data_IF_009660537550
#
_entry.id   IF_009660537550
#
_cell.length_a   1.000
_cell.length_b   1.000
_cell.length_c   1.000
_cell.angle_alpha   90.00
_cell.angle_beta   90.00
_cell.angle_gamma   90.00
#
_symmetry.space_group_name_H-M   'P 1'
#
loop_
_entity.id
_entity.type
_entity.pdbx_description
1 polymer ?
#
# COMPACT_ATOMS: atom_id res chain seq x y z
N UNK A 1 1.75 13.02 19.03
CA UNK A 1 3.10 13.07 19.70
C UNK A 1 3.64 11.41 18.46
N UNK A 2 4.66 11.52 17.40
CA UNK A 2 4.72 10.38 16.53
C UNK A 2 5.47 9.67 17.94
N UNK A 3 5.18 8.51 18.03
CA UNK A 3 6.06 7.70 18.76
C UNK A 3 6.84 6.78 17.51
N UNK A 4 8.14 7.51 17.49
CA UNK A 4 9.03 6.53 16.50
C UNK A 4 9.55 5.30 16.87
N UNK A 5 10.03 4.36 16.60
CA UNK A 5 10.08 3.26 17.15
C UNK A 5 11.85 3.67 17.82
N UNK A 6 12.29 3.11 18.95
CA UNK A 6 13.60 3.18 19.19
C UNK A 6 14.49 2.58 19.07
N UNK A 7 13.75 1.19 17.96
CA UNK A 7 14.55 0.60 16.75
C UNK A 7 15.40 1.02 16.23
N UNK A 8 16.82 0.84 15.33
CA UNK A 8 17.31 1.11 14.23
C UNK A 8 16.66 0.66 13.09
N UNK A 9 16.29 1.98 12.19
CA UNK A 9 15.41 1.70 11.01
C UNK A 9 16.39 0.20 10.37
N UNK A 10 15.48 -0.56 9.52
CA UNK A 10 15.58 -1.16 8.93
C UNK A 10 14.95 -1.63 8.11
N UNK A 11 15.53 -1.95 6.40
CA UNK A 11 14.83 -1.47 5.35
C UNK A 11 13.70 -2.72 5.32
N UNK A 12 12.41 -2.95 4.59
CA UNK A 12 11.93 -4.22 4.48
C UNK A 12 11.46 -3.78 2.91
N UNK A 13 12.28 -4.76 1.81
CA UNK A 13 12.28 -4.42 0.43
C UNK A 13 10.38 -4.77 0.27
N UNK A 14 9.74 -4.69 -1.09
CA UNK A 14 8.44 -5.16 -1.27
C UNK A 14 9.10 -6.74 -2.23
N UNK A 15 8.20 -7.63 -1.59
CA UNK A 15 8.82 -8.93 -2.08
C UNK A 15 7.07 -9.50 -2.68
N UNK A 16 6.77 -8.71 -3.73
CA UNK A 16 5.01 -9.14 -4.19
C UNK A 16 5.06 -10.67 -4.42
N UNK A 17 4.34 -11.22 -4.13
CA UNK A 17 3.41 -12.58 -4.13
C UNK A 17 2.10 -12.57 -4.58
N UNK A 18 1.33 -12.93 -5.68
CA UNK A 18 0.18 -12.85 -6.25
C UNK A 18 -0.48 -13.92 -5.67
N UNK A 19 -0.66 -14.44 -5.36
CA UNK A 19 -1.08 -15.58 -4.20
C UNK A 19 -1.45 -15.49 -3.11
N UNK A 20 -0.45 -14.77 -2.69
CA UNK A 20 -0.59 -14.14 -0.99
C UNK A 20 -1.41 -12.69 -0.97
N UNK A 21 -1.29 -11.93 -2.01
CA UNK A 21 -1.52 -10.50 -1.98
C UNK A 21 -3.08 -10.88 -1.98
N UNK A 22 -3.59 -11.76 -3.46
CA UNK A 22 -5.14 -12.24 -3.66
C UNK A 22 -5.54 -13.00 -2.03
N UNK A 23 -5.11 -13.80 -1.36
CA UNK A 23 -5.26 -14.08 0.25
C UNK A 23 -5.45 -13.32 1.00
N UNK A 24 -4.83 -12.09 0.80
CA UNK A 24 -4.29 -10.75 1.90
C UNK A 24 -5.76 -10.05 1.76
N UNK A 25 -5.87 -9.92 -0.31
CA UNK A 25 -6.93 -8.98 0.00
C UNK A 25 -8.50 -9.82 -0.02
N UNK A 26 -8.85 -10.79 -0.04
CA UNK A 26 -9.62 -11.46 0.68
C UNK A 26 -10.29 -11.67 1.90
N UNK A 27 -9.00 -11.84 2.10
CA UNK A 27 -8.97 -11.96 4.38
C UNK A 27 -9.29 -10.33 4.36
N UNK A 28 -8.78 -9.46 3.89
CA UNK A 28 -9.23 -7.53 4.32
C UNK A 28 -10.59 -7.56 4.16
N UNK A 29 -11.10 -8.19 2.96
CA UNK A 29 -12.64 -7.62 2.71
C UNK A 29 -13.68 -8.65 3.33
N UNK A 30 -12.92 -9.73 4.00
CA UNK A 30 -13.98 -10.69 4.68
C UNK A 30 -14.30 -10.21 6.36
N UNK A 31 -12.82 -9.74 6.44
CA UNK A 31 -12.79 -9.90 7.94
C UNK A 31 -12.86 -8.07 8.68
N UNK A 32 -11.22 -7.79 7.54
CA UNK A 32 -11.01 -6.50 8.10
C UNK A 32 -11.50 -5.11 7.98
N UNK A 33 -12.08 -5.32 7.04
CA UNK A 33 -13.39 -3.81 6.38
C UNK A 33 -14.40 -4.04 7.19
N UNK A 34 -15.27 -4.97 7.06
CA UNK A 34 -16.34 -5.25 7.42
C UNK A 34 -16.05 -5.19 9.06
N UNK A 35 -15.38 -5.50 9.69
CA UNK A 35 -14.50 -5.58 11.29
C UNK A 35 -15.07 -4.78 12.55
N UNK A 36 -14.98 -4.80 13.53
CA UNK A 36 -15.45 -3.87 14.48
C UNK A 36 -14.52 -2.86 14.34
N UNK A 37 -13.16 -2.66 14.06
CA UNK A 37 -12.26 -1.63 13.91
C UNK A 37 -12.44 -0.36 12.35
N UNK A 38 -12.90 -1.35 11.52
CA UNK A 38 -12.75 -0.60 10.51
C UNK A 38 -14.30 -0.18 9.93
N UNK A 39 -15.15 -0.68 9.97
CA UNK A 39 -16.88 -0.69 9.95
C UNK A 39 -17.39 -0.58 8.46
N UNK A 40 -16.38 -0.97 7.51
CA UNK A 40 -16.63 -0.60 6.09
C UNK A 40 -17.51 -1.85 5.53
N UNK A 41 -18.60 -1.26 5.33
CA UNK A 41 -19.32 -2.13 4.15
C UNK A 41 -19.11 -2.70 3.04
N UNK A 42 -18.61 -1.38 2.25
CA UNK A 42 -18.73 -1.35 0.83
C UNK A 42 -17.29 -0.61 0.65
N UNK A 43 -17.02 -0.84 -0.72
CA UNK A 43 -15.79 0.49 -1.09
C UNK A 43 -16.53 0.38 -2.81
N UNK A 44 -17.06 1.43 -3.22
CA UNK A 44 -17.10 2.16 -4.86
C UNK A 44 -16.61 3.06 -5.20
N UNK A 45 -15.80 2.59 -6.12
CA UNK A 45 -15.02 3.38 -6.75
C UNK A 45 -16.10 4.08 -8.16
N UNK A 46 -16.01 5.63 -8.52
CA UNK A 46 -16.63 5.74 -9.20
C UNK A 46 -15.36 7.09 -10.31
N UNK A 47 -15.46 7.26 -11.02
CA UNK A 47 -14.73 8.06 -12.53
C UNK A 47 -14.04 7.20 -12.53
N UNK A 48 -13.68 5.82 -12.59
CA UNK A 48 -12.52 4.90 -12.70
C UNK A 48 -11.84 4.55 -14.00
N UNK A 49 -13.05 5.13 -15.15
CA UNK A 49 -12.35 5.36 -16.49
C UNK A 49 -10.93 6.10 -17.20
N UNK A 50 -10.54 7.07 -16.42
CA UNK A 50 -9.46 7.84 -16.83
C UNK A 50 -8.23 6.54 -16.05
N UNK A 51 -8.53 6.38 -15.61
CA UNK A 51 -7.03 5.07 -14.78
C UNK A 51 -7.04 3.69 -15.50
N UNK A 52 -8.45 3.58 -15.82
CA UNK A 52 -8.47 2.01 -16.41
C UNK A 52 -7.47 3.08 -18.28
N UNK A 53 -8.20 3.37 -18.38
CA UNK A 53 -7.38 4.19 -19.95
C UNK A 53 -5.95 4.19 -19.81
N UNK A 54 -5.25 4.75 -18.50
CA UNK A 54 -4.12 5.23 -18.75
C UNK A 54 -2.90 3.58 -18.36
N UNK A 55 -3.86 2.55 -17.74
CA UNK A 55 -3.32 1.37 -17.47
C UNK A 55 -3.33 0.50 -18.51
N UNK A 56 -4.63 0.67 -19.55
CA UNK A 56 -4.25 0.54 -21.30
C UNK A 56 -2.86 0.68 -21.51
N UNK A 57 -2.60 2.24 -21.74
CA UNK A 57 -1.72 2.66 -22.57
C UNK A 57 -0.58 2.77 -22.44
N UNK A 58 -0.58 2.56 -20.92
CA UNK A 58 0.99 2.91 -20.59
C UNK A 58 1.62 1.44 -19.56
N UNK A 59 0.53 1.14 -19.25
CA UNK A 59 0.52 -0.08 -18.09
C UNK A 59 0.36 0.04 -16.74
N UNK A 60 1.07 -0.69 -15.93
CA UNK A 60 0.89 -0.09 -14.18
C UNK A 60 1.26 0.94 -14.08
N UNK A 61 2.32 1.90 -15.13
CA UNK A 61 3.15 3.09 -14.88
C UNK A 61 2.54 4.49 -14.25
N UNK A 62 1.97 4.35 -12.63
CA UNK A 62 0.49 5.11 -12.20
C UNK A 62 1.40 5.28 -10.67
N UNK A 63 1.35 6.20 -10.55
CA UNK A 63 1.49 6.76 -9.34
C UNK A 63 0.43 7.47 -8.42
N UNK A 64 -0.27 6.60 -7.33
CA UNK A 64 -1.56 7.06 -6.77
C UNK A 64 -1.02 7.71 -5.17
N UNK A 65 -1.30 8.82 -5.40
CA UNK A 65 -1.62 9.85 -4.25
C UNK A 65 -2.76 10.18 -3.52
N UNK A 66 -3.36 9.37 -2.72
CA UNK A 66 -4.59 9.08 -2.09
C UNK A 66 -4.20 10.18 -0.61
N UNK A 67 -5.32 10.84 -0.51
CA UNK A 67 -5.85 11.70 1.13
C UNK A 67 -5.20 10.45 2.37
N UNK A 68 -4.56 10.66 3.29
CA UNK A 68 -4.64 9.54 4.27
C UNK A 68 -5.77 10.34 5.53
N UNK A 69 -6.95 9.67 5.72
CA UNK A 69 -7.59 10.40 6.87
C UNK A 69 -7.99 9.34 7.98
N UNK A 70 -7.63 8.10 7.62
CA UNK A 70 -7.98 6.89 8.75
C UNK A 70 -6.88 6.10 8.14
N UNK A 71 -7.27 5.15 9.61
CA UNK A 71 -5.96 4.14 9.32
C UNK A 71 -6.87 3.04 8.64
N UNK A 72 -8.27 2.65 7.42
CA UNK A 72 -8.41 1.83 6.87
C UNK A 72 -8.23 2.20 5.62
N UNK A 73 -7.72 3.41 5.47
CA UNK A 73 -7.24 4.14 4.06
C UNK A 73 -6.47 3.17 2.96
N UNK A 74 -5.02 2.90 3.28
CA UNK A 74 -4.46 1.24 2.56
C UNK A 74 -5.38 0.23 1.96
N UNK A 75 -6.45 -0.02 3.24
CA UNK A 75 -6.99 -1.42 2.33
C UNK A 75 -8.58 -1.27 2.11
N UNK A 76 -9.00 0.41 1.89
CA UNK A 76 -9.69 0.95 1.16
C UNK A 76 -9.12 1.30 -0.28
N UNK A 77 -8.21 1.43 -0.48
CA UNK A 77 -7.49 2.05 -1.63
C UNK A 77 -6.87 0.47 -2.52
N UNK A 78 -6.32 -0.60 -1.48
CA UNK A 78 -5.87 -2.03 -2.24
C UNK A 78 -7.20 -2.25 -2.77
N UNK A 79 -8.46 -2.46 -2.16
CA UNK A 79 -9.63 -2.91 -2.96
C UNK A 79 -10.45 -1.50 -3.95
N UNK A 80 -10.05 -0.53 -3.59
CA UNK A 80 -10.08 0.06 -4.97
C UNK A 80 -9.74 0.03 -6.19
N UNK A 81 -7.84 -0.36 -6.25
CA UNK A 81 -7.43 -1.11 -7.03
C UNK A 81 -7.73 -2.25 -7.73
N UNK A 82 -8.06 -2.86 -7.13
CA UNK A 82 -8.42 -4.47 -7.42
C UNK A 82 -9.65 -4.32 -8.01
N UNK A 83 -10.72 -3.22 -8.19
CA UNK A 83 -12.27 -3.14 -9.07
C UNK A 83 -11.81 -2.59 -10.15
N UNK A 84 -10.42 -1.72 -9.88
CA UNK A 84 -10.52 -1.35 -11.21
C UNK A 84 -8.70 -1.77 -12.02
N UNK A 85 -8.57 -2.91 -11.53
CA UNK A 85 -7.80 -4.42 -12.46
C UNK A 85 -6.37 -3.52 -12.17
N UNK A 86 -5.73 -2.73 -11.41
CA UNK A 86 -4.97 -2.36 -11.16
C UNK A 86 -4.63 -3.31 -10.07
N UNK A 87 -3.34 -3.05 -9.70
CA UNK A 87 -2.28 -4.21 -8.93
C UNK A 87 -1.17 -2.95 -8.21
N UNK A 88 -1.43 -2.56 -6.99
CA UNK A 88 -0.26 -1.50 -6.55
C UNK A 88 0.31 -1.69 -5.32
N UNK A 89 1.79 -1.73 -5.38
CA UNK A 89 2.22 -1.28 -3.90
C UNK A 89 2.51 -0.30 -3.56
N UNK A 90 2.20 -0.50 -2.26
CA UNK A 90 2.54 0.33 -1.10
C UNK A 90 3.86 0.63 -0.90
N UNK A 91 3.93 2.44 -0.27
CA UNK A 91 4.74 2.71 0.71
C UNK A 91 4.50 2.51 1.72
N UNK A 92 4.27 2.15 3.06
CA UNK A 92 3.96 2.27 4.77
C UNK A 92 5.10 2.82 5.38
N UNK A 93 4.69 3.26 6.55
CA UNK A 93 5.63 3.40 7.61
C UNK A 93 6.42 2.36 8.03
N UNK A 94 7.84 2.59 8.29
CA UNK A 94 8.53 0.75 8.59
C UNK A 94 7.92 0.16 10.29
N UNK A 95 7.23 1.41 11.18
CA UNK A 95 7.25 0.91 12.07
C UNK A 95 5.86 -0.25 12.29
N UNK A 96 5.02 0.08 10.92
CA UNK A 96 4.21 -1.27 10.56
C UNK A 96 4.70 -2.48 11.01
N UNK A 97 5.40 -2.53 9.88
CA UNK A 97 6.24 -3.74 9.76
C UNK A 97 6.98 -4.36 11.22
N UNK A 98 6.76 -3.65 12.09
CA UNK A 98 7.78 -4.30 13.09
C UNK A 98 6.34 -4.67 14.52
N UNK A 99 5.35 -4.34 13.98
CA UNK A 99 4.18 -5.08 15.31
C UNK A 99 4.03 -5.92 15.09
N UNK A 100 4.61 -7.08 14.13
CA UNK A 100 5.00 -8.55 14.43
C UNK A 100 5.79 -8.80 13.23
N UNK A 101 6.11 -9.89 12.95
CA UNK A 101 7.15 -10.59 12.33
C UNK A 101 5.87 -11.38 11.05
N UNK A 102 4.96 -12.08 11.36
CA UNK A 102 4.08 -12.27 10.87
C UNK A 102 3.36 -11.22 9.67
N UNK A 103 3.24 -10.23 10.52
CA UNK A 103 2.90 -8.60 10.06
C UNK A 103 3.66 -8.53 8.65
N UNK A 104 4.69 -7.71 9.25
CA UNK A 104 5.60 -7.33 8.16
C UNK A 104 6.19 -8.53 7.17
N UNK A 105 6.10 -9.93 7.29
CA UNK A 105 6.50 -10.49 5.94
C UNK A 105 5.28 -10.80 5.22
N UNK A 106 3.94 -10.81 6.04
CA UNK A 106 2.69 -10.76 4.71
C UNK A 106 2.55 -9.32 4.35
N UNK A 107 3.15 -8.42 4.86
CA UNK A 107 2.73 -7.05 4.25
C UNK A 107 3.77 -7.00 2.74
N UNK A 108 5.11 -7.24 3.45
CA UNK A 108 5.83 -7.09 2.42
C UNK A 108 5.51 -8.37 0.75
N UNK A 109 4.81 -9.38 1.20
CA UNK A 109 4.07 -10.60 -0.16
C UNK A 109 3.12 -9.89 -0.41
N UNK A 110 2.46 -8.26 0.27
CA UNK A 110 1.25 -8.08 -0.54
C UNK A 110 1.95 -6.81 -1.02
N UNK A 111 2.82 -6.47 -1.61
CA UNK A 111 3.73 -5.87 -2.35
C UNK A 111 4.00 -4.22 -1.28
N UNK A 112 3.87 -4.37 0.32
CA UNK A 112 4.58 -3.15 1.09
C UNK A 112 5.56 -3.29 0.81
N UNK A 113 6.02 -1.98 0.80
CA UNK A 113 7.59 -1.80 0.99
C UNK A 113 7.79 -0.49 2.55
N UNK A 114 8.97 -0.65 3.41
CA UNK A 114 8.75 0.48 4.10
C UNK A 114 9.75 1.83 3.75
N UNK A 115 9.15 2.68 4.55
CA UNK A 115 10.49 4.40 4.31
C UNK A 115 10.13 4.85 6.02
N UNK A 116 11.52 5.07 5.94
CA UNK A 116 12.13 6.17 7.31
C UNK A 116 11.46 7.68 6.99
N UNK A 117 10.31 7.66 7.94
CA UNK A 117 10.13 9.25 7.93
C UNK A 117 11.01 10.37 8.64
N UNK A 118 11.99 9.31 9.19
CA UNK A 118 12.60 10.86 9.85
C UNK A 118 13.97 11.41 9.45
N UNK A 119 14.15 10.44 8.36
CA UNK A 119 15.35 11.13 7.15
C UNK A 119 15.27 10.78 5.83
N UNK A 120 16.50 11.14 5.42
CA UNK A 120 16.55 10.87 3.55
C UNK A 120 16.58 9.14 3.49
N UNK A 121 15.68 8.16 2.51
CA UNK A 121 15.05 7.12 2.58
C UNK A 121 15.92 7.00 1.36
N UNK A 122 17.08 6.81 0.96
CA UNK A 122 17.78 6.53 -0.14
C UNK A 122 17.19 4.98 -1.43
N UNK A 123 16.78 4.00 0.26
CA UNK A 123 16.21 2.37 -0.84
C UNK A 123 14.97 2.18 -0.80
N UNK A 124 14.36 2.72 -0.10
CA UNK A 124 12.64 3.51 0.04
C UNK A 124 12.13 4.11 -1.33
N UNK A 125 13.07 5.74 -1.59
CA UNK A 125 13.28 6.04 -2.76
C UNK A 125 13.36 5.79 -4.42
N UNK A 126 14.39 4.66 -4.34
CA UNK A 126 14.88 3.88 -5.31
C UNK A 126 13.93 3.08 -5.70
N UNK A 127 13.06 2.39 -4.66
CA UNK A 127 12.23 1.11 -4.58
C UNK A 127 11.02 1.82 -5.55
N UNK A 128 10.95 3.03 -5.09
CA UNK A 128 9.67 3.67 -5.47
C UNK A 128 9.68 3.82 -7.02
N UNK A 129 11.10 4.25 -7.33
CA UNK A 129 11.93 4.99 -8.84
C UNK A 129 11.22 3.76 -9.61
N UNK A 130 12.09 2.39 -9.37
CA UNK A 130 12.32 0.98 -9.41
C UNK A 130 10.95 0.91 -10.15
N UNK A 131 9.95 0.47 -9.08
CA UNK A 131 8.25 -0.35 -9.07
C UNK A 131 8.19 0.92 -10.44
N UNK A 132 7.79 2.26 -10.99
CA UNK A 132 6.79 3.10 -11.38
C UNK A 132 8.03 2.53 -12.67
N UNK A 133 9.35 2.35 -12.89
CA UNK A 133 9.43 2.11 -14.66
C UNK A 133 9.52 0.78 -15.02
N UNK A 134 9.63 0.11 -13.96
CA UNK A 134 8.84 -1.45 -14.22
C UNK A 134 7.65 -1.49 -14.70
N UNK A 135 6.83 -0.90 -14.15
CA UNK A 135 5.34 -0.69 -14.73
C UNK A 135 4.66 -2.45 -14.48
N UNK A 136 4.88 -2.86 -13.78
CA UNK A 136 4.50 -4.22 -13.69
C UNK A 136 2.91 -3.53 -12.48
N UNK A 137 3.27 -2.43 -11.66
CA UNK A 137 2.86 -2.16 -10.15
C UNK A 137 2.51 -1.19 -10.18
N UNK A 138 1.50 -0.52 -10.16
CA UNK A 138 1.27 0.68 -9.85
C UNK A 138 1.98 1.05 -8.70
N UNK A 139 2.23 2.28 -7.92
CA UNK A 139 3.00 2.70 -6.59
C UNK A 139 2.07 3.29 -5.85
N UNK A 140 1.35 3.02 -4.71
CA UNK A 140 0.77 3.83 -3.90
C UNK A 140 1.18 4.49 -2.21
N UNK A 141 1.46 5.71 -2.73
CA UNK A 141 2.29 6.68 -1.34
C UNK A 141 0.87 7.53 -0.73
N UNK A 142 1.24 7.63 0.59
CA UNK A 142 0.15 8.56 1.08
C UNK A 142 1.36 9.58 1.63
N UNK A 143 0.96 10.79 1.06
CA UNK A 143 1.88 12.18 0.83
C UNK A 143 1.45 12.79 2.54
N UNK A 144 0.61 12.53 3.01
CA UNK A 144 0.49 13.66 4.47
C UNK A 144 1.44 12.75 5.25
N UNK A 145 2.03 11.00 4.83
CA UNK A 145 2.78 10.60 5.96
C UNK A 145 2.07 9.97 7.62
N UNK A 146 1.01 10.56 7.45
CA UNK A 146 0.22 10.18 8.70
C UNK A 146 -1.47 10.34 8.74
N UNK A 147 -1.98 9.79 9.38
CA UNK A 147 -3.84 9.87 9.69
C UNK A 147 -3.72 11.64 10.44
N UNK A 148 -4.61 12.22 10.19
CA UNK A 148 -5.75 13.18 10.90
C UNK A 148 -6.91 13.01 11.37
#
# INVERSE_FOLDING_TARGET
MLQFSDQPYEYFPPKPNRLIAWLGEWWSRRYLLAGPEHRIQSVTVENAGPLQNIQREHGARVLLLPNHSTHSDPMIMAEACRQVGVWSIFMAAYDVFLRSRAQGWVMQRMGAFSVNRDGSDRRSMKDAIATVIDGRYALTIFPEGNVY
#
